data_IF_856062627796
#
_entry.id   IF_856062627796
#
_cell.length_a   1.000
_cell.length_b   1.000
_cell.length_c   1.000
_cell.angle_alpha   90.00
_cell.angle_beta   90.00
_cell.angle_gamma   90.00
#
_symmetry.space_group_name_H-M   'P 1'
#
loop_
_entity.id
_entity.type
_entity.pdbx_description
1 polymer ?
#
# COMPACT_ATOMS: atom_id res chain seq x y z
N UNK A 1 9.44 -50.62 6.14
CA UNK A 1 8.96 -49.44 7.47
C UNK A 1 7.99 -48.73 6.42
N UNK A 2 6.97 -48.09 6.44
CA UNK A 2 6.39 -47.22 5.88
C UNK A 2 6.53 -45.68 6.79
N UNK A 3 7.28 -45.20 5.85
CA UNK A 3 7.68 -43.42 6.27
C UNK A 3 6.28 -43.04 6.10
N UNK A 4 6.02 -41.95 7.27
CA UNK A 4 4.68 -41.36 7.17
C UNK A 4 4.64 -40.34 6.32
N UNK A 5 3.97 -40.74 5.42
CA UNK A 5 3.50 -39.24 4.27
C UNK A 5 2.98 -37.96 5.43
N UNK A 6 4.14 -36.78 5.42
CA UNK A 6 4.21 -35.79 6.30
C UNK A 6 3.36 -35.07 5.22
N UNK A 7 2.06 -35.09 6.09
CA UNK A 7 0.69 -34.18 5.67
C UNK A 7 1.01 -32.52 4.99
N UNK A 8 1.81 -32.53 3.91
CA UNK A 8 2.15 -30.46 3.80
C UNK A 8 0.32 -30.03 3.28
N UNK A 9 0.27 -29.22 4.69
CA UNK A 9 -0.87 -28.66 4.51
C UNK A 9 -0.47 -27.86 3.10
N UNK A 10 -1.00 -28.34 2.37
CA UNK A 10 -0.39 -27.25 0.91
C UNK A 10 -2.06 -25.91 1.55
N UNK A 11 -1.09 -24.55 1.78
CA UNK A 11 -2.01 -23.33 2.65
C UNK A 11 -1.23 -22.55 1.44
N UNK A 12 -2.45 -21.88 0.90
CA UNK A 12 -2.27 -20.72 0.04
C UNK A 12 -1.62 -19.53 1.13
N UNK A 13 -1.04 -18.70 0.75
CA UNK A 13 -0.47 -17.73 1.51
C UNK A 13 -1.84 -16.51 1.92
N UNK A 14 -2.07 -16.79 3.43
CA UNK A 14 -3.10 -16.09 3.83
C UNK A 14 -3.60 -14.65 3.31
N UNK A 15 -4.65 -14.46 2.93
CA UNK A 15 -4.92 -13.00 2.32
C UNK A 15 -4.33 -11.73 2.66
N UNK A 16 -4.68 -11.90 4.53
CA UNK A 16 -3.60 -10.77 5.53
C UNK A 16 -2.29 -10.82 5.16
N UNK A 17 -1.59 -11.89 4.78
CA UNK A 17 -0.20 -11.80 4.44
C UNK A 17 0.30 -11.27 3.31
N UNK A 18 -0.80 -11.17 1.91
CA UNK A 18 -0.49 -10.49 0.53
C UNK A 18 -1.05 -8.89 0.62
N UNK A 19 -1.81 -8.82 1.61
CA UNK A 19 -2.07 -7.58 1.90
C UNK A 19 -0.90 -6.69 2.51
N UNK A 20 -0.21 -7.44 3.55
CA UNK A 20 0.92 -7.05 4.31
C UNK A 20 2.12 -7.00 3.09
N UNK A 21 2.35 -7.97 2.83
CA UNK A 21 3.47 -8.22 1.53
C UNK A 21 3.07 -7.24 0.64
N UNK A 22 1.87 -6.74 -0.11
CA UNK A 22 2.04 -5.62 -1.01
C UNK A 22 2.10 -4.25 -0.20
N UNK A 23 2.10 -3.58 1.24
CA UNK A 23 2.83 -3.10 1.72
C UNK A 23 3.65 -2.84 1.87
N UNK A 24 4.28 -3.58 2.31
CA UNK A 24 5.86 -3.76 2.73
C UNK A 24 6.69 -3.47 1.08
N UNK A 25 6.04 -4.12 0.35
CA UNK A 25 6.87 -4.16 -1.14
C UNK A 25 6.30 -2.70 -1.94
N UNK A 26 5.32 -1.85 -1.44
CA UNK A 26 5.00 -0.78 -1.99
C UNK A 26 5.52 0.19 -1.33
N UNK A 27 4.57 0.67 -0.45
CA UNK A 27 4.93 1.95 0.58
C UNK A 27 5.68 1.64 1.62
N UNK A 28 6.46 0.54 2.03
CA UNK A 28 7.53 0.02 2.52
C UNK A 28 8.74 -0.02 1.82
N UNK A 29 8.56 0.09 0.31
CA UNK A 29 9.69 0.51 -0.94
C UNK A 29 9.93 1.96 -0.61
N UNK A 30 10.44 2.89 -0.10
CA UNK A 30 10.70 3.76 0.60
C UNK A 30 11.43 3.55 1.43
N UNK A 31 13.20 4.12 1.62
CA UNK A 31 14.26 4.41 2.30
C UNK A 31 13.68 5.00 3.68
N UNK A 32 12.58 5.62 4.11
CA UNK A 32 12.19 6.89 4.99
C UNK A 32 10.80 5.83 5.44
N UNK A 33 10.19 4.66 5.39
CA UNK A 33 9.46 4.15 5.68
C UNK A 33 9.71 2.74 6.18
N UNK A 34 9.01 2.16 7.07
CA UNK A 34 10.16 1.07 7.68
C UNK A 34 8.10 0.15 7.98
N UNK A 35 8.14 -0.83 7.23
CA UNK A 35 6.94 -1.62 7.82
C UNK A 35 7.02 -2.53 8.73
N UNK A 36 6.21 -2.27 10.31
CA UNK A 36 6.40 -3.28 10.76
C UNK A 36 6.15 -5.00 10.93
N UNK A 37 6.37 -6.15 11.36
CA UNK A 37 5.60 -7.35 11.12
C UNK A 37 4.86 -7.30 11.37
N UNK A 38 3.31 -8.05 10.66
CA UNK A 38 2.02 -7.60 10.89
C UNK A 38 1.48 -8.65 12.37
N UNK A 39 1.08 -8.24 13.12
CA UNK A 39 0.69 -8.47 14.40
C UNK A 39 -0.70 -8.99 14.37
N UNK A 40 -1.47 -10.01 15.22
CA UNK A 40 -2.57 -10.44 15.66
C UNK A 40 -2.94 -9.79 16.95
N UNK A 41 -4.17 -9.30 17.13
CA UNK A 41 -4.53 -8.43 18.15
C UNK A 41 -5.87 -8.40 18.49
N UNK A 42 -6.56 -9.48 19.16
CA UNK A 42 -7.54 -10.08 19.57
C UNK A 42 -8.35 -10.74 17.85
N UNK A 43 -9.37 -10.26 17.71
CA UNK A 43 -9.97 -10.88 16.35
C UNK A 43 -9.49 -9.48 15.28
N UNK A 44 -8.40 -8.89 14.97
CA UNK A 44 -8.02 -8.01 14.18
C UNK A 44 -6.41 -8.12 13.51
N UNK A 45 -6.10 -7.65 12.94
CA UNK A 45 -4.51 -7.23 12.27
C UNK A 45 -4.32 -6.07 12.43
N UNK A 46 -3.13 -5.96 13.05
CA UNK A 46 -2.53 -4.50 13.08
C UNK A 46 -1.22 -4.84 12.44
N UNK A 47 -1.15 -3.76 11.42
CA UNK A 47 -0.11 -3.39 10.64
C UNK A 47 0.33 -2.10 11.16
N UNK A 48 1.59 -1.25 12.03
CA UNK A 48 2.25 -0.16 11.76
C UNK A 48 3.54 -0.33 10.97
N UNK A 49 3.52 0.93 10.49
CA UNK A 49 4.25 1.67 9.68
C UNK A 49 4.89 2.85 10.09
N UNK A 50 6.21 3.05 10.57
CA UNK A 50 7.09 3.79 10.40
C UNK A 50 7.63 4.86 9.70
N UNK A 51 7.31 6.18 9.54
CA UNK A 51 8.20 7.02 9.32
C UNK A 51 8.80 8.20 9.47
N UNK A 52 9.85 8.09 8.74
CA UNK A 52 10.94 9.33 8.69
C UNK A 52 10.79 10.76 8.50
N UNK A 53 9.94 11.93 8.82
CA UNK A 53 9.49 12.79 9.07
C UNK A 53 7.85 12.91 8.85
N UNK A 54 7.87 14.21 9.91
CA UNK A 54 6.34 14.24 10.11
C UNK A 54 5.30 14.59 9.25
N UNK A 55 6.08 15.81 8.32
CA UNK A 55 4.92 15.77 6.92
C UNK A 55 4.78 14.55 6.13
N UNK A 56 5.47 13.78 5.93
CA UNK A 56 5.52 12.38 5.19
C UNK A 56 4.69 11.24 5.75
N UNK A 57 4.80 11.32 7.28
CA UNK A 57 3.94 10.74 8.21
C UNK A 57 2.36 10.74 7.69
N UNK A 58 2.28 12.28 7.71
CA UNK A 58 0.91 12.80 7.68
C UNK A 58 0.23 12.85 6.08
N UNK A 59 0.95 12.71 5.59
CA UNK A 59 0.56 12.64 4.38
C UNK A 59 0.40 10.95 4.11
N UNK A 60 1.16 9.78 4.41
CA UNK A 60 1.23 8.49 3.90
C UNK A 60 -0.07 8.24 4.97
N UNK A 61 -0.75 9.04 6.13
CA UNK A 61 -1.72 8.22 7.03
C UNK A 61 -2.95 8.84 6.21
N UNK A 62 -2.80 10.30 5.89
CA UNK A 62 -4.11 10.78 4.86
C UNK A 62 -4.52 9.89 3.37
N UNK A 63 -2.89 9.26 3.15
CA UNK A 63 -3.51 8.58 1.45
C UNK A 63 -3.68 6.81 1.73
N UNK A 64 -3.52 5.99 2.77
CA UNK A 64 -3.43 5.02 2.97
C UNK A 64 -4.95 4.63 3.32
N UNK A 65 -5.47 3.44 2.92
CA UNK A 65 -6.28 2.36 3.57
C UNK A 65 -6.04 2.13 5.05
N UNK A 66 -6.73 2.91 6.04
CA UNK A 66 -6.35 2.64 7.41
C UNK A 66 -6.92 0.91 7.94
N UNK A 67 -8.21 1.03 7.35
CA UNK A 67 -9.26 -0.07 7.70
C UNK A 67 -9.38 -0.73 6.61
N UNK A 68 -8.89 -2.05 6.41
CA UNK A 68 -9.01 -2.96 4.98
C UNK A 68 -9.78 -4.26 5.62
N UNK A 69 -10.69 -5.09 5.21
CA UNK A 69 -11.86 -5.89 5.39
C UNK A 69 -11.27 -6.77 4.01
N UNK A 70 -11.15 -8.09 4.33
CA UNK A 70 -11.06 -9.08 3.39
C UNK A 70 -11.56 -10.25 3.65
N UNK A 71 -13.33 -10.42 3.55
CA UNK A 71 -14.07 -11.36 3.92
C UNK A 71 -13.96 -11.25 5.36
N UNK A 72 -14.24 -12.08 6.15
CA UNK A 72 -14.13 -11.40 7.59
C UNK A 72 -12.75 -11.41 8.15
N UNK A 73 -11.77 -10.99 7.83
CA UNK A 73 -10.86 -10.52 7.99
C UNK A 73 -10.48 -9.02 8.50
N UNK A 74 -10.43 -8.52 9.61
CA UNK A 74 -10.13 -7.12 9.79
C UNK A 74 -8.75 -6.62 9.50
N UNK A 75 -8.11 -5.74 9.00
CA UNK A 75 -6.51 -5.04 9.25
C UNK A 75 -6.50 -3.60 9.56
N UNK A 76 -6.32 -3.27 10.69
CA UNK A 76 -5.62 -1.67 11.13
C UNK A 76 -3.88 -1.54 10.67
N UNK A 77 -4.08 -0.66 9.98
CA UNK A 77 -3.06 0.03 9.53
C UNK A 77 -2.81 1.49 10.65
N UNK A 78 -1.66 1.52 11.28
CA UNK A 78 -1.23 2.53 11.85
C UNK A 78 -0.18 3.11 11.57
N UNK A 79 0.05 4.46 11.49
CA UNK A 79 0.69 4.71 10.84
C UNK A 79 1.64 6.13 11.93
N UNK A 80 2.90 5.99 12.21
CA UNK A 80 3.50 6.58 13.65
C UNK A 80 4.61 6.88 13.06
N UNK A 81 5.15 8.20 13.08
CA UNK A 81 6.64 8.80 13.11
C UNK A 81 7.95 8.04 13.92
N UNK A 82 8.91 8.55 13.59
CA UNK A 82 10.39 8.06 14.37
C UNK A 82 10.18 7.82 15.77
N UNK A 83 9.40 9.04 16.39
CA UNK A 83 9.18 9.16 17.99
C UNK A 83 7.86 8.17 18.49
N UNK A 84 7.54 7.25 17.52
CA UNK A 84 6.65 6.37 18.02
C UNK A 84 5.38 6.94 18.10
N UNK A 85 4.81 8.08 18.02
CA UNK A 85 4.13 9.20 17.99
C UNK A 85 2.79 8.55 16.82
N UNK A 86 1.43 8.10 16.74
CA UNK A 86 0.52 7.86 16.41
C UNK A 86 0.29 9.18 15.14
N UNK A 87 -0.07 8.97 14.18
CA UNK A 87 -0.28 9.42 13.41
C UNK A 87 -1.59 10.07 12.72
N UNK A 88 -2.55 10.67 12.79
CA UNK A 88 -3.98 11.12 12.31
C UNK A 88 -3.57 11.43 10.67
N UNK A 89 -5.16 11.13 10.10
CA UNK A 89 -5.15 11.31 8.78
C UNK A 89 -5.48 12.95 8.87
N UNK A 90 -4.77 13.65 7.96
CA UNK A 90 -5.98 15.11 7.27
C UNK A 90 -7.52 14.94 7.34
N UNK A 91 -8.38 15.53 8.61
CA UNK A 91 -9.80 15.62 7.55
C UNK A 91 -10.87 16.65 7.74
N UNK A 92 -9.99 17.75 7.55
CA UNK A 92 -10.60 18.52 6.94
C UNK A 92 -10.91 18.28 5.33
N UNK A 93 -11.71 18.68 4.32
CA UNK A 93 -11.58 18.87 3.23
C UNK A 93 -10.47 19.22 2.32
N UNK A 94 -10.16 18.19 1.05
CA UNK A 94 -9.02 18.60 -0.03
C UNK A 94 -9.21 18.96 -0.85
N UNK A 95 -8.53 19.76 -1.71
CA UNK A 95 -8.25 20.14 -3.01
C UNK A 95 -7.61 18.71 -3.72
N UNK A 96 -7.65 18.90 -5.00
CA UNK A 96 -7.53 18.14 -6.37
C UNK A 96 -5.87 18.50 -5.79
N UNK A 97 -5.32 19.62 -5.78
CA UNK A 97 -4.01 20.08 -5.86
C UNK A 97 -3.66 19.65 -4.32
N UNK A 98 -3.96 19.87 -3.32
CA UNK A 98 -3.52 19.45 -2.00
C UNK A 98 -3.30 17.92 -2.29
N UNK A 99 -4.29 17.03 -2.91
CA UNK A 99 -3.89 15.47 -2.65
C UNK A 99 -3.35 15.20 -3.33
N UNK A 100 -2.62 16.13 -4.39
CA UNK A 100 -1.48 15.90 -5.36
C UNK A 100 -0.52 16.14 -4.63
N UNK A 101 -0.62 16.76 -3.73
CA UNK A 101 0.60 17.51 -2.80
C UNK A 101 1.12 16.73 -1.72
N UNK A 102 -0.16 16.09 -1.22
CA UNK A 102 0.11 14.31 -0.76
C UNK A 102 1.13 13.36 -0.92
N UNK A 103 0.65 13.11 -2.18
CA UNK A 103 1.40 12.26 -3.40
C UNK A 103 2.95 12.62 -3.27
N UNK A 104 3.26 13.58 -3.70
CA UNK A 104 4.46 14.44 -3.95
C UNK A 104 5.33 14.42 -2.36
N UNK A 105 4.65 14.82 -1.38
CA UNK A 105 5.32 14.92 0.05
C UNK A 105 5.56 12.94 0.46
N UNK A 106 4.29 12.31 0.00
CA UNK A 106 4.10 10.94 0.69
C UNK A 106 5.29 9.82 0.19
N UNK A 107 5.58 10.41 -1.25
CA UNK A 107 6.03 8.79 -1.94
C UNK A 107 7.80 9.89 -2.73
N UNK A 108 8.01 10.83 -2.25
CA UNK A 108 9.44 11.69 -3.14
C UNK A 108 10.29 10.85 -3.21
N UNK A 109 10.69 9.88 -1.83
CA UNK A 109 11.55 8.82 -1.64
C UNK A 109 11.26 7.60 -2.13
N UNK A 110 10.20 7.10 -2.89
CA UNK A 110 9.89 5.91 -2.85
C UNK A 110 10.23 5.49 -4.14
N UNK A 111 10.95 4.62 -4.51
CA UNK A 111 11.20 4.09 -5.98
C UNK A 111 10.77 3.64 -6.95
N UNK A 112 9.32 3.46 -6.54
CA UNK A 112 8.28 3.23 -7.58
C UNK A 112 7.57 4.55 -7.94
N UNK A 113 7.55 4.94 -7.36
CA UNK A 113 6.66 6.63 -7.64
C UNK A 113 7.50 7.42 -8.60
N UNK A 114 7.01 7.92 -9.75
CA UNK A 114 7.52 9.07 -10.76
C UNK A 114 6.77 10.38 -10.20
N UNK A 115 5.39 10.48 -10.37
CA UNK A 115 5.43 11.91 -10.18
C UNK A 115 3.40 12.04 -9.99
N UNK A 116 2.94 13.00 -9.84
CA UNK A 116 1.27 13.14 -10.10
C UNK A 116 0.46 14.38 -10.36
N UNK A 117 -0.15 13.71 -11.29
CA UNK A 117 -0.79 14.55 -12.08
C UNK A 117 -2.15 15.27 -11.67
N UNK A 118 -2.89 16.66 -11.72
CA UNK A 118 -4.06 16.69 -11.48
C UNK A 118 -4.96 16.97 -12.71
N UNK A 119 -5.89 16.15 -13.20
CA UNK A 119 -6.69 16.81 -14.43
C UNK A 119 -8.37 17.51 -14.10
N UNK A 120 -8.46 18.59 -14.17
CA UNK A 120 -9.46 19.42 -13.61
C UNK A 120 -10.78 19.32 -15.18
N UNK A 121 -10.29 19.14 -16.31
CA UNK A 121 -11.16 18.91 -17.69
C UNK A 121 -11.92 17.48 -17.79
N UNK A 122 -13.11 17.29 -18.72
CA UNK A 122 -13.96 16.27 -19.06
C UNK A 122 -12.98 15.32 -19.96
N UNK A 123 -13.11 14.09 -19.87
CA UNK A 123 -14.19 13.47 -19.43
C UNK A 123 -13.74 13.19 -17.74
N UNK A 124 -12.71 12.57 -17.62
CA UNK A 124 -11.56 12.64 -16.80
C UNK A 124 -11.42 13.64 -15.49
N UNK A 125 -11.50 14.01 -14.26
CA UNK A 125 -11.22 14.57 -13.30
C UNK A 125 -10.96 14.32 -12.19
N UNK A 126 -9.95 14.39 -11.77
CA UNK A 126 -8.61 13.54 -10.85
C UNK A 126 -7.72 13.73 -10.24
N UNK A 127 -6.78 13.10 -9.52
CA UNK A 127 -5.57 13.20 -9.15
C UNK A 127 -4.95 11.66 -10.03
N UNK A 128 -4.05 11.89 -10.35
CA UNK A 128 -3.30 10.69 -11.44
C UNK A 128 -1.92 10.82 -10.32
N UNK A 129 -1.63 9.49 -9.72
CA UNK A 129 -0.48 9.37 -9.12
C UNK A 129 0.24 8.59 -10.12
N UNK A 130 1.80 8.85 -10.49
CA UNK A 130 1.73 8.08 -11.94
C UNK A 130 2.77 7.08 -11.22
N UNK A 131 2.97 5.48 -11.32
CA UNK A 131 4.19 4.59 -10.81
C UNK A 131 5.04 4.56 -12.03
N UNK A 132 6.34 4.00 -11.98
CA UNK A 132 7.45 3.48 -13.02
C UNK A 132 6.88 2.47 -13.21
N UNK A 133 7.05 1.90 -14.70
CA UNK A 133 6.44 0.76 -15.22
C UNK A 133 7.47 -0.68 -14.67
N UNK A 134 7.39 -1.35 -13.73
CA UNK A 134 7.99 -1.79 -12.58
C UNK A 134 6.62 -3.03 -12.07
N UNK A 135 7.53 -4.18 -12.10
CA UNK A 135 6.38 -5.64 -11.50
C UNK A 135 6.95 -5.22 -9.86
N UNK A 136 6.11 -5.64 -9.27
CA UNK A 136 6.35 -5.78 -7.36
C UNK A 136 6.01 -6.99 -7.58
N UNK A 137 6.89 -8.05 -6.96
CA UNK A 137 7.19 -9.05 -6.83
C UNK A 137 7.45 -9.68 -5.30
N UNK A 138 6.34 -10.57 -5.03
CA UNK A 138 7.00 -11.25 -3.41
C UNK A 138 6.46 -12.64 -3.86
N UNK A 139 7.42 -13.41 -2.61
CA UNK A 139 6.43 -15.06 -2.23
C UNK A 139 5.01 -14.81 -1.80
N UNK A 140 4.64 -16.02 -2.24
CA UNK A 140 3.01 -15.99 -1.51
C UNK A 140 2.39 -17.72 -1.68
N UNK A 141 3.33 -18.47 -1.76
CA UNK A 141 2.66 -19.76 -1.84
C UNK A 141 1.74 -19.97 -3.10
N UNK A 142 1.97 -19.34 -3.90
CA UNK A 142 1.51 -19.43 -5.51
C UNK A 142 1.07 -20.87 -6.09
N UNK A 143 0.80 -21.53 -5.94
CA UNK A 143 0.95 -22.94 -6.94
C UNK A 143 0.86 -23.17 -8.13
N UNK A 144 0.48 -21.89 -8.84
CA UNK A 144 0.40 -21.57 -10.15
C UNK A 144 1.73 -20.83 -10.68
N UNK A 145 2.63 -20.14 -9.92
CA UNK A 145 3.98 -19.94 -9.84
C UNK A 145 5.30 -20.89 -9.59
N UNK A 146 5.75 -21.48 -10.95
CA UNK A 146 7.28 -22.08 -9.89
C UNK A 146 7.83 -21.58 -8.81
N UNK A 147 8.34 -20.47 -8.84
CA UNK A 147 8.88 -20.02 -7.47
C UNK A 147 7.77 -19.15 -6.77
N UNK A 148 6.40 -19.84 -6.68
CA UNK A 148 5.69 -19.55 -5.53
C UNK A 148 5.06 -18.00 -5.64
N UNK A 149 5.67 -17.08 -6.23
CA UNK A 149 5.22 -15.97 -6.33
C UNK A 149 4.11 -15.23 -6.41
N UNK A 150 3.26 -13.98 -6.50
CA UNK A 150 2.82 -13.36 -6.97
C UNK A 150 4.04 -12.36 -7.83
N UNK A 151 3.19 -11.85 -8.63
CA UNK A 151 3.76 -10.76 -9.56
C UNK A 151 2.22 -9.58 -9.85
N UNK A 152 2.30 -8.57 -9.64
CA UNK A 152 1.83 -7.08 -9.49
C UNK A 152 2.68 -5.77 -10.59
N UNK A 153 1.64 -5.61 -11.36
CA UNK A 153 1.90 -4.05 -11.79
C UNK A 153 2.21 -3.03 -10.77
N UNK A 154 3.29 -2.25 -10.52
CA UNK A 154 3.61 -1.01 -9.30
C UNK A 154 1.73 -0.33 -9.11
N UNK A 155 1.34 -0.06 -10.19
CA UNK A 155 -0.09 0.85 -9.62
C UNK A 155 -0.76 0.23 -9.45
N UNK A 156 -1.35 -1.21 -9.60
CA UNK A 156 -2.31 -1.93 -9.26
C UNK A 156 -1.77 -2.66 -7.47
N UNK A 157 -0.56 -2.73 -7.09
CA UNK A 157 -0.52 -2.78 -5.46
C UNK A 157 -0.82 -1.48 -5.17
N UNK A 158 -0.38 -0.21 -5.48
CA UNK A 158 -0.77 1.13 -5.02
C UNK A 158 -2.30 1.23 -4.73
N UNK A 159 -2.89 1.25 -6.08
CA UNK A 159 -4.19 1.16 -5.50
C UNK A 159 -5.07 0.25 -4.38
N UNK A 160 -4.38 -1.04 -4.41
CA UNK A 160 -5.39 -1.35 -3.42
C UNK A 160 -4.75 -1.48 -2.33
N UNK A 161 -3.64 -0.43 -1.38
CA UNK A 161 -3.35 0.25 -0.76
C UNK A 161 -3.31 1.40 -0.10
N UNK A 162 -3.70 2.25 -1.36
CA UNK A 162 -4.11 3.57 -1.16
C UNK A 162 -5.70 3.45 -1.17
N UNK A 163 -6.04 5.20 -0.55
CA UNK A 163 -7.69 5.26 -1.09
C UNK A 163 -7.63 5.72 -2.72
N UNK A 164 -8.92 5.06 -3.17
CA UNK A 164 -9.00 5.57 -4.70
C UNK A 164 -9.78 6.96 -4.86
N UNK A 165 -10.22 7.73 -3.44
CA UNK A 165 -11.02 8.78 -3.44
C UNK A 165 -10.16 9.59 -2.00
N UNK A 166 -10.60 11.00 -2.21
CA UNK A 166 -10.30 11.88 -1.13
C UNK A 166 -11.68 12.90 -1.42
N UNK A 167 -12.15 13.29 -0.52
CA UNK A 167 -13.41 14.39 -0.22
C UNK A 167 -13.53 14.46 -1.99
N UNK A 168 -14.31 13.82 -2.25
CA UNK A 168 -14.88 13.21 -3.42
C UNK A 168 -14.01 13.45 -4.76
N UNK A 169 -12.55 13.74 -4.76
CA UNK A 169 -12.01 13.55 -5.72
C UNK A 169 -11.64 12.35 -6.29
N UNK A 170 -11.87 11.59 -6.98
CA UNK A 170 -11.22 10.39 -7.36
C UNK A 170 -9.91 10.43 -7.62
N UNK A 171 -9.17 9.19 -6.85
CA UNK A 171 -7.59 8.92 -7.78
C UNK A 171 -7.24 7.92 -8.62
N UNK A 172 -6.78 8.22 -9.40
CA UNK A 172 -6.96 7.37 -10.86
C UNK A 172 -5.48 6.62 -11.14
N UNK A 173 -4.98 5.69 -10.24
CA UNK A 173 -3.83 5.03 -10.42
C UNK A 173 -2.98 5.45 -11.81
N UNK A 174 -2.10 5.08 -12.06
CA UNK A 174 -1.31 5.37 -13.35
C UNK A 174 -0.09 4.72 -13.57
N UNK A 175 0.09 4.44 -14.76
CA UNK A 175 1.30 3.73 -14.93
C UNK A 175 2.48 4.96 -15.82
N UNK A 176 3.84 4.91 -15.86
CA UNK A 176 4.43 5.77 -16.91
C UNK A 176 4.49 4.99 -17.95
N UNK A 177 4.88 5.14 -19.35
CA UNK A 177 4.90 5.08 -20.33
C UNK A 177 6.67 4.86 -20.11
N UNK A 178 6.75 3.61 -20.72
CA UNK A 178 8.22 3.05 -20.91
C UNK A 178 8.74 3.70 -22.14
N UNK A 179 9.77 4.47 -21.77
CA UNK A 179 10.89 4.77 -22.97
C UNK A 179 11.67 3.79 -22.71
#
# INVERSE_FOLDING_TARGET
MATPKKNVRIQLSPPQNIYFSKVLNSVGNDPLVQVEPLQQVNNEYLMTIRVSGDQKASAIATLMVLNKKIGNIQIRVQVRNQRGQLINPIRRTLTAAEIAALFRTAFRTNRLFNNVVVRSTRPVRGVFPVFRARVVQFFADNLADLNRNLNFVAFAVFRDVLRNSISSTAILFSTAQKK
#
